data_IF_857046407943
#
_entry.id   IF_857046407943
#
_cell.length_a   1.000
_cell.length_b   1.000
_cell.length_c   1.000
_cell.angle_alpha   90.00
_cell.angle_beta   90.00
_cell.angle_gamma   90.00
#
_symmetry.space_group_name_H-M   'P 1'
#
loop_
_entity.id
_entity.type
_entity.pdbx_description
1 polymer ?
#
# COMPACT_ATOMS: atom_id res chain seq x y z
N UNK A 1 31.55 51.22 35.35
CA UNK A 1 31.81 49.64 34.72
C UNK A 1 30.09 48.87 35.13
N UNK A 2 29.78 48.50 34.37
CA UNK A 2 28.22 47.42 33.97
C UNK A 2 28.86 45.99 34.18
N UNK A 3 27.95 45.41 34.95
CA UNK A 3 27.65 43.83 34.32
C UNK A 3 26.08 43.48 34.22
N UNK A 4 26.11 43.34 33.11
CA UNK A 4 25.46 42.67 32.38
C UNK A 4 24.04 41.62 32.90
N UNK A 5 23.32 41.74 32.53
CA UNK A 5 21.88 41.07 32.92
C UNK A 5 21.89 39.66 31.77
N UNK A 6 21.81 39.21 32.24
CA UNK A 6 20.66 37.43 31.70
C UNK A 6 19.85 37.46 31.15
N UNK A 7 19.74 36.52 30.03
CA UNK A 7 18.39 36.73 29.26
C UNK A 7 17.46 35.21 29.81
N UNK A 8 16.65 35.48 30.30
CA UNK A 8 15.65 34.44 30.66
C UNK A 8 14.85 34.44 29.71
N UNK A 9 15.38 32.89 29.08
CA UNK A 9 14.91 32.77 28.38
C UNK A 9 13.10 31.75 28.32
N UNK A 10 12.18 32.13 28.22
CA UNK A 10 11.04 31.34 28.05
C UNK A 10 11.13 29.94 27.53
N UNK A 11 11.15 28.28 28.03
CA UNK A 11 11.09 27.40 26.75
C UNK A 11 9.77 27.65 26.42
N UNK A 12 9.53 27.51 25.60
CA UNK A 12 8.14 27.34 24.46
C UNK A 12 8.45 26.01 24.77
N UNK A 13 6.64 25.59 24.97
CA UNK A 13 6.55 23.86 25.01
C UNK A 13 6.33 23.90 23.45
N UNK A 14 7.45 22.94 22.73
CA UNK A 14 7.31 22.28 21.17
C UNK A 14 7.08 20.66 21.90
N UNK A 15 5.62 20.27 21.34
CA UNK A 15 5.18 18.94 22.19
C UNK A 15 5.24 18.47 20.78
N UNK A 16 6.79 17.69 20.68
CA UNK A 16 6.78 16.48 19.16
C UNK A 16 5.91 15.24 19.68
N UNK A 17 5.28 14.85 18.95
CA UNK A 17 4.87 13.42 18.52
C UNK A 17 5.70 12.05 18.36
N UNK A 18 6.70 12.66 18.69
CA UNK A 18 8.50 12.11 18.47
C UNK A 18 8.84 11.32 19.89
N UNK A 19 8.48 11.85 20.58
CA UNK A 19 9.43 11.26 21.90
C UNK A 19 7.83 10.91 22.84
N UNK A 20 7.14 9.59 23.08
CA UNK A 20 6.48 9.11 24.03
C UNK A 20 6.99 8.26 24.53
N UNK A 21 7.19 8.67 26.34
CA UNK A 21 7.59 7.78 27.36
C UNK A 21 6.52 7.08 27.83
N UNK A 22 6.35 6.15 28.14
CA UNK A 22 5.36 5.58 28.68
C UNK A 22 5.42 5.98 30.04
N UNK A 23 3.84 6.20 30.88
CA UNK A 23 3.69 6.69 32.17
C UNK A 23 3.01 5.19 32.77
N UNK A 24 3.83 4.90 33.86
CA UNK A 24 3.77 4.08 34.78
C UNK A 24 2.87 2.61 34.58
N UNK A 25 3.69 1.76 34.06
CA UNK A 25 3.39 0.31 34.46
C UNK A 25 4.35 -0.45 35.54
N UNK A 26 3.34 -0.07 36.63
CA UNK A 26 4.53 -1.03 37.78
C UNK A 26 5.71 -1.86 37.85
N UNK A 27 6.67 -2.22 38.19
CA UNK A 27 7.66 -3.24 37.61
C UNK A 27 6.79 -4.87 37.75
N UNK A 28 6.85 -5.50 36.85
CA UNK A 28 6.93 -6.95 36.74
C UNK A 28 7.65 -7.86 36.51
N UNK A 29 7.81 -8.57 38.00
CA UNK A 29 9.45 -8.83 37.59
C UNK A 29 9.34 -10.12 37.39
N UNK A 30 10.67 -10.29 36.25
CA UNK A 30 10.04 -11.97 34.80
C UNK A 30 9.99 -13.20 36.07
N UNK A 31 9.64 -13.91 35.89
CA UNK A 31 10.05 -15.26 36.89
C UNK A 31 10.92 -16.11 35.86
N UNK A 32 12.02 -16.51 36.95
CA UNK A 32 13.08 -17.24 36.56
C UNK A 32 12.88 -18.68 36.09
N UNK A 33 13.81 -18.59 34.62
CA UNK A 33 13.60 -20.51 34.33
C UNK A 33 14.41 -21.12 35.30
N UNK A 34 13.40 -22.48 35.55
CA UNK A 34 14.33 -23.53 36.40
C UNK A 34 15.04 -24.61 35.26
N UNK A 35 16.75 -25.17 35.83
CA UNK A 35 17.27 -25.67 34.93
C UNK A 35 17.14 -27.30 35.69
N UNK A 36 17.63 -28.13 35.00
CA UNK A 36 18.35 -29.61 35.27
C UNK A 36 17.15 -30.78 34.90
N UNK A 37 17.60 -31.39 33.74
CA UNK A 37 17.62 -33.30 34.25
C UNK A 37 16.39 -34.05 33.97
N UNK A 38 16.69 -34.45 33.01
CA UNK A 38 17.20 -36.64 32.95
C UNK A 38 17.16 -36.82 31.58
N UNK A 39 18.83 -37.23 31.50
CA UNK A 39 19.06 -38.31 29.95
C UNK A 39 18.25 -39.73 30.63
N UNK A 40 18.00 -40.28 29.37
CA UNK A 40 17.61 -41.34 28.60
C UNK A 40 18.38 -42.17 27.31
N UNK A 41 19.37 -42.89 27.41
CA UNK A 41 20.36 -43.58 26.15
C UNK A 41 19.38 -44.32 25.02
N UNK A 42 20.77 -44.76 24.15
CA UNK A 42 20.45 -45.38 23.15
C UNK A 42 20.04 -45.60 21.73
N UNK A 43 20.05 -45.65 20.91
CA UNK A 43 20.96 -46.28 20.22
C UNK A 43 21.79 -45.72 18.76
N UNK A 44 23.01 -46.24 18.70
CA UNK A 44 23.79 -46.20 16.92
C UNK A 44 23.17 -46.13 15.39
N UNK A 45 23.31 -45.80 14.75
CA UNK A 45 24.52 -46.12 13.60
C UNK A 45 24.73 -45.28 12.77
N UNK A 46 26.00 -45.07 12.22
CA UNK A 46 26.65 -44.03 11.09
C UNK A 46 26.25 -44.35 9.15
N UNK A 47 26.48 -42.87 8.97
CA UNK A 47 27.35 -42.57 7.38
C UNK A 47 27.71 -41.34 7.14
N UNK A 48 28.50 -41.25 6.91
CA UNK A 48 29.04 -39.67 6.09
C UNK A 48 29.24 -39.91 5.09
N UNK A 49 29.25 -39.00 4.25
CA UNK A 49 29.96 -38.77 2.73
C UNK A 49 31.70 -38.14 2.55
N UNK A 50 31.87 -38.58 1.72
CA UNK A 50 33.05 -38.52 1.65
C UNK A 50 34.09 -37.18 1.27
N UNK A 51 35.61 -36.93 1.59
CA UNK A 51 36.46 -35.85 1.22
C UNK A 51 36.92 -36.54 0.19
N UNK A 52 37.17 -35.37 -0.99
CA UNK A 52 37.94 -35.77 -1.89
C UNK A 52 39.35 -34.55 -2.22
N UNK A 53 40.49 -34.91 -2.33
CA UNK A 53 41.54 -34.30 -2.12
C UNK A 53 42.37 -34.39 -3.32
N UNK A 54 42.61 -33.44 -4.15
CA UNK A 54 43.71 -33.43 -5.72
C UNK A 54 44.13 -32.46 -6.18
N UNK A 55 45.46 -32.17 -5.23
CA UNK A 55 47.03 -31.70 -6.15
C UNK A 55 46.97 -30.58 -6.84
N UNK A 56 47.63 -29.51 -5.99
CA UNK A 56 48.87 -28.02 -6.77
C UNK A 56 49.27 -28.50 -8.17
N UNK A 57 49.17 -27.74 -9.05
CA UNK A 57 49.85 -27.39 -10.45
C UNK A 57 49.66 -25.76 -10.87
N UNK A 58 51.15 -24.77 -10.80
CA UNK A 58 51.06 -24.14 -10.91
C UNK A 58 50.98 -23.03 -12.65
N UNK A 59 50.14 -22.13 -12.89
CA UNK A 59 50.77 -21.10 -13.78
C UNK A 59 49.71 -19.87 -13.66
N UNK A 60 50.90 -18.72 -14.11
CA UNK A 60 50.66 -17.11 -13.91
C UNK A 60 49.74 -16.34 -14.42
N UNK A 61 49.28 -15.32 -14.01
CA UNK A 61 49.33 -13.89 -14.71
C UNK A 61 48.40 -12.80 -14.16
N UNK A 62 48.94 -11.61 -13.86
CA UNK A 62 49.40 -10.84 -12.99
C UNK A 62 48.16 -9.41 -12.85
N UNK A 63 48.05 -9.12 -12.16
CA UNK A 63 47.74 -7.85 -10.94
C UNK A 63 48.26 -6.86 -11.35
N UNK A 64 47.93 -5.77 -11.80
CA UNK A 64 48.44 -3.76 -11.53
C UNK A 64 48.80 -3.49 -10.62
N UNK A 65 50.09 -2.69 -10.36
CA UNK A 65 50.49 -2.04 -8.92
C UNK A 65 50.03 -0.88 -8.91
N UNK A 66 49.88 0.03 -8.08
CA UNK A 66 49.47 1.30 -7.53
C UNK A 66 51.28 1.97 -7.12
N UNK A 67 51.63 3.13 -7.86
CA UNK A 67 52.67 3.45 -7.41
C UNK A 67 52.52 5.00 -6.16
N UNK A 68 53.20 5.30 -5.40
CA UNK A 68 53.25 6.36 -4.02
C UNK A 68 53.37 7.70 -4.76
N UNK A 69 52.99 8.36 -3.57
CA UNK A 69 53.38 10.14 -3.89
C UNK A 69 54.01 10.85 -3.31
N UNK A 70 53.73 12.19 -3.23
CA UNK A 70 54.17 13.41 -2.35
C UNK A 70 55.68 13.67 -3.05
N UNK A 71 56.44 15.21 -2.60
CA UNK A 71 55.58 16.81 -2.16
C UNK A 71 55.20 18.00 -2.81
N UNK A 72 54.72 18.79 -2.25
CA UNK A 72 54.65 20.13 -2.61
C UNK A 72 56.35 21.12 -2.53
N UNK A 73 56.20 22.33 -3.31
CA UNK A 73 55.74 23.45 -2.74
C UNK A 73 55.30 24.84 -3.48
N UNK A 74 55.09 26.06 -2.66
CA UNK A 74 55.15 27.34 -2.94
C UNK A 74 54.84 28.09 -4.84
N UNK A 75 54.23 29.02 -4.15
CA UNK A 75 53.99 30.45 -4.19
C UNK A 75 53.68 31.31 -5.34
N UNK A 76 52.70 32.46 -5.30
CA UNK A 76 53.17 33.51 -6.33
C UNK A 76 52.17 34.16 -7.25
N UNK A 77 51.78 34.97 -8.02
CA UNK A 77 50.83 36.11 -7.44
C UNK A 77 50.42 36.90 -8.00
N UNK A 78 49.53 37.80 -7.96
CA UNK A 78 49.27 39.29 -8.77
C UNK A 78 48.40 39.05 -9.42
N UNK A 79 47.07 39.96 -9.94
CA UNK A 79 46.75 41.26 -9.23
C UNK A 79 45.23 41.52 -9.29
N UNK A 80 44.58 41.93 -8.57
CA UNK A 80 44.52 43.49 -7.87
C UNK A 80 42.97 44.11 -8.22
N UNK A 81 42.65 45.77 -7.88
CA UNK A 81 41.63 46.14 -8.19
C UNK A 81 40.13 45.93 -7.95
N UNK A 82 39.27 46.39 -7.33
CA UNK A 82 39.59 47.78 -6.66
C UNK A 82 37.45 47.14 -5.68
N UNK A 83 37.26 47.39 -4.46
CA UNK A 83 37.41 48.64 -3.81
C UNK A 83 36.01 49.38 -4.03
N UNK A 84 34.61 49.38 -3.11
CA UNK A 84 34.32 50.45 -2.66
C UNK A 84 33.50 50.42 -1.22
N UNK A 85 34.18 51.26 -0.22
CA UNK A 85 33.60 50.93 1.03
C UNK A 85 32.56 52.23 0.57
N UNK A 86 31.27 52.45 1.02
CA UNK A 86 30.85 53.86 2.14
C UNK A 86 30.16 52.82 3.23
N UNK A 87 30.52 53.93 3.96
CA UNK A 87 29.83 53.57 5.67
C UNK A 87 28.07 54.05 5.99
N UNK A 88 27.99 53.60 7.15
CA UNK A 88 26.59 53.73 7.65
C UNK A 88 25.94 55.16 8.22
N UNK A 89 25.16 55.24 8.05
CA UNK A 89 24.39 56.39 8.86
C UNK A 89 23.24 55.34 9.16
N UNK A 90 22.53 55.44 10.58
CA UNK A 90 21.10 54.87 11.07
C UNK A 90 20.09 55.68 10.59
N UNK A 91 18.67 54.94 10.60
CA UNK A 91 17.68 55.46 11.59
C UNK A 91 16.38 54.31 11.44
N UNK A 92 16.01 53.98 12.41
CA UNK A 92 15.47 53.48 13.20
C UNK A 92 13.59 53.86 12.39
N UNK A 93 12.91 52.57 11.99
CA UNK A 93 11.83 52.58 11.31
C UNK A 93 10.77 51.69 11.96
N UNK A 94 9.91 52.89 13.32
CA UNK A 94 9.46 52.12 14.44
C UNK A 94 7.89 52.28 13.75
N UNK A 95 7.02 51.03 13.55
CA UNK A 95 5.80 51.60 13.02
C UNK A 95 4.99 51.94 14.42
N UNK A 96 3.59 53.25 13.86
CA UNK A 96 3.01 53.79 14.94
C UNK A 96 1.73 52.19 15.74
N UNK A 97 1.92 52.77 17.18
CA UNK A 97 0.88 51.56 17.85
C UNK A 97 -0.09 51.68 17.62
N UNK A 98 -1.00 50.76 16.97
CA UNK A 98 -2.58 50.79 16.70
C UNK A 98 -3.08 50.40 18.03
N UNK A 99 -4.10 51.81 18.19
CA UNK A 99 -4.71 51.77 19.96
C UNK A 99 -5.45 50.51 20.46
N UNK A 100 -4.98 50.29 21.34
CA UNK A 100 -5.45 48.77 21.82
C UNK A 100 -7.00 48.84 22.63
N UNK A 101 -8.06 48.76 21.83
CA UNK A 101 -9.50 47.97 22.32
C UNK A 101 -9.62 47.84 23.84
N UNK A 102 -10.34 47.59 24.52
CA UNK A 102 -10.32 47.62 25.84
C UNK A 102 -10.87 46.10 26.08
N UNK A 103 -9.98 45.44 26.80
CA UNK A 103 -10.69 44.21 27.09
C UNK A 103 -12.30 44.55 27.48
N UNK A 104 -13.10 43.08 27.32
CA UNK A 104 -14.42 42.60 27.64
C UNK A 104 -14.11 41.24 27.67
N UNK A 105 -14.30 40.64 28.79
CA UNK A 105 -14.42 39.59 29.34
C UNK A 105 -16.17 40.01 30.15
N UNK A 106 -16.94 39.19 30.00
CA UNK A 106 -17.01 38.24 31.13
C UNK A 106 -18.29 36.91 30.19
N UNK A 107 -18.03 36.19 30.11
CA UNK A 107 -18.54 35.06 31.06
C UNK A 107 -18.18 33.53 31.16
N UNK A 108 -18.61 33.34 32.14
CA UNK A 108 -18.43 31.67 32.51
C UNK A 108 -19.07 30.89 32.60
N UNK A 109 -18.52 29.45 32.57
CA UNK A 109 -18.81 27.97 31.88
C UNK A 109 -19.94 27.30 32.59
N UNK A 110 -20.92 26.95 31.66
CA UNK A 110 -22.08 26.19 32.03
C UNK A 110 -22.15 24.61 32.09
N UNK A 111 -21.32 23.69 32.71
CA UNK A 111 -21.07 22.60 32.84
C UNK A 111 -22.42 21.71 32.05
N UNK A 112 -22.26 20.93 31.25
CA UNK A 112 -23.36 19.28 31.41
C UNK A 112 -22.44 18.36 30.76
N UNK A 113 -22.85 17.02 31.85
CA UNK A 113 -21.99 16.05 31.77
C UNK A 113 -21.88 14.96 31.08
N UNK A 114 -20.88 13.92 31.00
CA UNK A 114 -20.79 13.08 30.74
C UNK A 114 -21.68 12.10 29.53
N UNK A 115 -21.72 12.25 28.28
CA UNK A 115 -22.80 11.46 27.89
C UNK A 115 -21.68 10.10 26.63
N UNK A 116 -22.33 9.14 27.10
CA UNK A 116 -21.44 7.55 27.15
C UNK A 116 -21.95 7.34 25.36
N UNK A 117 -21.43 6.58 24.61
CA UNK A 117 -20.87 6.15 23.17
C UNK A 117 -22.52 5.44 23.13
N UNK A 118 -23.26 6.07 21.83
CA UNK A 118 -24.01 5.39 20.24
C UNK A 118 -23.79 5.65 19.05
N UNK A 119 -22.79 5.02 18.69
CA UNK A 119 -22.73 4.96 17.50
C UNK A 119 -23.76 3.92 17.13
N UNK A 120 -25.19 4.26 16.18
CA UNK A 120 -25.67 3.70 15.07
C UNK A 120 -26.95 4.80 14.57
N UNK A 121 -26.39 4.75 13.51
CA UNK A 121 -27.94 4.80 12.20
C UNK A 121 -28.20 6.63 11.92
N UNK A 122 -28.10 7.51 11.16
CA UNK A 122 -28.69 7.68 10.38
C UNK A 122 -27.96 8.51 9.26
N UNK A 123 -28.46 8.13 7.90
CA UNK A 123 -28.05 8.89 6.49
C UNK A 123 -28.13 8.09 5.23
N UNK A 124 -29.14 7.33 5.16
CA UNK A 124 -29.95 7.33 3.42
C UNK A 124 -30.67 8.42 3.36
N UNK A 125 -30.20 9.16 2.25
CA UNK A 125 -31.25 9.95 1.54
C UNK A 125 -29.87 11.16 1.27
N UNK A 126 -30.32 11.20 0.31
CA UNK A 126 -29.40 12.37 -0.74
C UNK A 126 -28.37 12.26 -1.51
N UNK A 127 -28.08 10.99 -2.34
CA UNK A 127 -27.16 11.01 -3.77
C UNK A 127 -27.66 10.17 -4.45
N UNK A 128 -28.77 10.54 -5.15
CA UNK A 128 -29.77 10.00 -6.18
C UNK A 128 -29.39 10.48 -7.20
N UNK A 129 -28.55 11.43 -7.80
CA UNK A 129 -28.69 12.48 -8.55
C UNK A 129 -27.59 12.49 -9.32
N UNK A 130 -26.30 12.36 -9.01
CA UNK A 130 -24.86 13.03 -9.86
C UNK A 130 -24.12 11.56 -10.17
N UNK A 131 -24.91 10.37 -10.07
CA UNK A 131 -23.96 9.18 -10.68
C UNK A 131 -24.31 8.58 -11.98
N UNK A 132 -24.69 9.73 -12.79
CA UNK A 132 -25.13 9.15 -14.24
C UNK A 132 -24.55 9.57 -15.62
N UNK A 133 -23.03 10.22 -15.21
CA UNK A 133 -22.27 10.48 -16.04
C UNK A 133 -20.86 10.35 -15.74
N UNK A 134 -19.75 8.99 -15.91
CA UNK A 134 -18.48 8.98 -17.06
C UNK A 134 -18.27 7.75 -17.35
N UNK A 135 -18.65 7.35 -18.27
CA UNK A 135 -18.33 5.96 -18.48
C UNK A 135 -18.69 5.20 -19.86
N UNK A 136 -18.49 5.72 -20.93
CA UNK A 136 -18.40 5.01 -22.28
C UNK A 136 -18.67 5.94 -23.33
N UNK A 137 -17.90 6.29 -24.53
CA UNK A 137 -17.86 6.39 -25.66
C UNK A 137 -16.86 7.04 -26.33
N UNK A 138 -15.90 6.72 -26.89
CA UNK A 138 -15.17 7.37 -27.97
C UNK A 138 -14.97 6.31 -29.26
N UNK A 139 -15.26 6.11 -30.46
CA UNK A 139 -15.55 5.73 -31.48
C UNK A 139 -16.70 5.07 -31.94
N UNK A 140 -17.85 5.84 -32.81
CA UNK A 140 -18.04 6.10 -34.46
C UNK A 140 -18.62 7.08 -34.97
N UNK A 141 -17.61 7.24 -35.82
CA UNK A 141 -18.49 7.83 -37.40
C UNK A 141 -17.15 7.87 -38.07
N UNK A 142 -17.61 7.23 -39.07
CA UNK A 142 -17.36 7.56 -40.34
C UNK A 142 -18.46 6.58 -41.42
N UNK A 143 -20.03 7.54 -41.67
CA UNK A 143 -20.75 7.31 -42.04
C UNK A 143 -20.32 6.89 -43.85
N UNK A 144 -21.43 5.78 -44.20
CA UNK A 144 -21.97 5.32 -45.89
C UNK A 144 -22.72 4.66 -45.34
N UNK A 145 -24.15 5.07 -46.39
CA UNK A 145 -25.34 4.56 -45.83
C UNK A 145 -25.36 3.70 -47.11
N UNK A 146 -25.67 2.12 -46.46
CA UNK A 146 -26.73 1.13 -47.63
C UNK A 146 -27.87 1.03 -47.00
N UNK A 147 -28.50 1.09 -47.41
CA UNK A 147 -30.01 0.17 -47.85
C UNK A 147 -30.28 -1.74 -47.44
N UNK A 148 -32.07 -1.27 -46.51
CA UNK A 148 -32.25 -2.43 -46.32
C UNK A 148 -31.88 -3.52 -46.74
N UNK A 149 -31.93 -4.78 -46.63
CA UNK A 149 -32.23 -5.73 -47.42
C UNK A 149 -32.37 -6.80 -46.48
N UNK A 150 -33.63 -7.43 -46.33
CA UNK A 150 -34.27 -8.14 -45.45
C UNK A 150 -33.47 -9.69 -45.67
N UNK A 151 -32.08 -10.33 -44.88
CA UNK A 151 -31.69 -11.58 -45.04
C UNK A 151 -31.22 -11.13 -43.63
N UNK A 152 -31.85 -12.36 -43.00
CA UNK A 152 -31.47 -13.45 -41.92
C UNK A 152 -30.50 -13.56 -41.54
N UNK A 153 -29.26 -12.59 -41.45
CA UNK A 153 -28.23 -12.72 -40.38
C UNK A 153 -27.99 -12.85 -39.16
N UNK A 154 -27.92 -14.11 -39.11
CA UNK A 154 -26.89 -14.06 -37.89
C UNK A 154 -26.08 -13.31 -37.37
N UNK A 155 -26.56 -12.46 -36.56
CA UNK A 155 -25.56 -11.73 -35.76
C UNK A 155 -24.25 -12.57 -35.12
N UNK A 156 -22.85 -12.17 -35.21
CA UNK A 156 -21.88 -12.84 -35.04
C UNK A 156 -21.74 -11.71 -33.92
N UNK A 157 -22.06 -12.59 -32.77
CA UNK A 157 -21.41 -12.03 -31.04
C UNK A 157 -21.26 -13.67 -30.89
N UNK A 158 -20.19 -13.83 -30.72
CA UNK A 158 -19.36 -14.72 -30.68
C UNK A 158 -19.70 -15.74 -28.58
N UNK A 159 -21.02 -15.47 -28.80
CA UNK A 159 -21.89 -16.15 -27.28
C UNK A 159 -22.48 -17.60 -27.73
N UNK A 160 -21.32 -18.78 -28.01
CA UNK A 160 -22.22 -20.08 -27.84
C UNK A 160 -22.56 -20.35 -26.50
N UNK A 161 -24.07 -20.18 -26.46
CA UNK A 161 -24.46 -20.69 -25.48
C UNK A 161 -24.47 -22.23 -24.73
N UNK A 162 -23.77 -22.32 -22.96
CA UNK A 162 -23.42 -23.30 -22.67
C UNK A 162 -25.04 -23.72 -22.56
N UNK A 163 -24.90 -24.97 -22.30
CA UNK A 163 -26.18 -25.62 -21.91
C UNK A 163 -26.72 -25.19 -20.26
N UNK A 164 -28.20 -25.38 -19.93
CA UNK A 164 -28.91 -24.53 -19.01
C UNK A 164 -28.16 -25.48 -17.60
N UNK A 165 -27.67 -26.24 -18.14
CA UNK A 165 -27.14 -27.46 -16.89
C UNK A 165 -25.62 -28.13 -17.31
N UNK A 166 -24.87 -27.61 -16.36
CA UNK A 166 -23.44 -27.93 -16.57
C UNK A 166 -22.90 -28.96 -15.69
N UNK A 167 -22.21 -29.72 -15.84
CA UNK A 167 -21.34 -30.50 -14.91
C UNK A 167 -20.01 -30.68 -15.07
N UNK A 168 -19.22 -30.64 -14.11
CA UNK A 168 -18.00 -30.41 -13.34
C UNK A 168 -16.83 -30.91 -14.38
N UNK A 169 -16.11 -30.56 -15.14
CA UNK A 169 -15.20 -31.57 -15.71
C UNK A 169 -14.47 -31.72 -15.05
N UNK A 170 -13.84 -33.50 -14.75
CA UNK A 170 -12.78 -34.03 -14.27
C UNK A 170 -11.21 -33.21 -14.71
N UNK A 171 -10.96 -32.35 -15.72
CA UNK A 171 -9.54 -31.69 -15.55
C UNK A 171 -9.46 -30.73 -15.49
N UNK A 172 -8.46 -29.96 -15.11
CA UNK A 172 -8.57 -28.29 -14.51
C UNK A 172 -8.57 -27.53 -15.59
N UNK A 173 -8.89 -26.31 -15.23
CA UNK A 173 -9.03 -25.32 -16.42
C UNK A 173 -7.64 -24.86 -17.04
N UNK A 174 -7.85 -24.43 -18.28
CA UNK A 174 -7.11 -23.76 -18.89
C UNK A 174 -6.66 -22.26 -18.84
N UNK A 175 -6.11 -21.60 -18.15
CA UNK A 175 -6.41 -20.42 -17.58
C UNK A 175 -5.36 -19.26 -18.79
N UNK A 176 -5.50 -17.90 -18.65
CA UNK A 176 -4.65 -17.52 -18.97
C UNK A 176 -3.41 -16.83 -17.67
N UNK A 177 -2.42 -15.84 -18.05
CA UNK A 177 -1.46 -15.54 -16.77
C UNK A 177 -3.05 -14.19 -16.31
N UNK A 178 -3.22 -14.35 -14.69
CA UNK A 178 -3.94 -13.12 -14.71
C UNK A 178 -3.29 -11.87 -14.68
N UNK A 179 -3.67 -10.85 -14.32
CA UNK A 179 -3.75 -9.55 -14.18
C UNK A 179 -4.38 -8.81 -12.91
N UNK A 180 -3.70 -8.37 -11.86
CA UNK A 180 -4.01 -8.19 -10.91
C UNK A 180 -4.08 -6.73 -10.54
N UNK A 181 -5.23 -5.53 -10.00
CA UNK A 181 -4.98 -4.47 -10.08
C UNK A 181 -5.80 -4.32 -8.63
N UNK A 182 -5.47 -3.24 -7.80
CA UNK A 182 -6.32 -2.71 -6.40
C UNK A 182 -7.54 -1.52 -6.89
N UNK A 183 -8.43 -1.83 -6.15
CA UNK A 183 -9.45 -1.27 -6.62
C UNK A 183 -10.21 -0.91 -5.16
N UNK A 184 -11.70 -0.44 -5.15
CA UNK A 184 -11.96 0.16 -3.64
C UNK A 184 -12.45 -0.51 -3.10
N UNK A 185 -13.14 -2.32 -3.82
CA UNK A 185 -13.56 -3.36 -3.54
C UNK A 185 -12.66 -4.60 -2.37
N UNK A 186 -10.38 -4.04 -2.84
CA UNK A 186 -9.71 -5.39 -2.91
C UNK A 186 -8.77 -4.95 -3.95
N UNK A 187 -8.08 -6.01 -4.00
CA UNK A 187 -7.60 -6.77 -5.33
C UNK A 187 -8.56 -7.38 -6.29
N UNK A 188 -8.58 -6.84 -7.50
CA UNK A 188 -9.50 -7.56 -8.09
C UNK A 188 -8.15 -7.83 -8.56
N UNK A 189 -8.32 -9.51 -9.72
CA UNK A 189 -7.23 -10.36 -10.33
C UNK A 189 -8.51 -10.93 -11.51
N UNK A 190 -8.08 -10.81 -12.53
CA UNK A 190 -8.47 -10.89 -14.12
C UNK A 190 -7.93 -11.95 -14.76
N UNK A 191 -8.57 -12.71 -15.70
CA UNK A 191 -8.06 -13.96 -16.44
C UNK A 191 -8.88 -14.22 -16.86
N UNK A 192 -8.85 -15.07 -18.17
CA UNK A 192 -9.35 -16.10 -19.05
C UNK A 192 -9.25 -17.42 -18.92
N UNK A 193 -10.36 -18.01 -18.83
CA UNK A 193 -10.27 -19.25 -18.39
C UNK A 193 -11.01 -20.42 -19.59
N UNK A 194 -10.63 -21.41 -19.76
CA UNK A 194 -11.35 -22.67 -20.85
C UNK A 194 -11.24 -23.60 -20.38
N UNK A 195 -12.55 -24.50 -20.83
CA UNK A 195 -12.77 -25.60 -19.95
C UNK A 195 -11.96 -26.88 -21.14
N UNK A 196 -11.18 -28.18 -20.81
CA UNK A 196 -10.41 -29.05 -21.86
C UNK A 196 -11.86 -29.81 -22.05
N UNK A 197 -12.79 -30.18 -21.19
CA UNK A 197 -14.06 -30.79 -21.68
C UNK A 197 -14.99 -30.50 -23.04
N UNK A 198 -15.36 -31.10 -23.73
CA UNK A 198 -16.18 -30.48 -24.97
C UNK A 198 -17.55 -29.97 -24.18
N UNK A 199 -17.65 -30.63 -23.18
CA UNK A 199 -19.39 -30.09 -22.67
C UNK A 199 -19.34 -28.60 -21.50
N UNK A 200 -17.45 -28.02 -22.02
CA UNK A 200 -17.82 -26.94 -20.69
C UNK A 200 -16.84 -27.01 -19.06
N UNK A 201 -17.34 -26.31 -18.51
CA UNK A 201 -16.62 -26.48 -16.73
C UNK A 201 -17.90 -25.72 -15.95
N UNK A 202 -17.99 -26.11 -14.83
CA UNK A 202 -18.98 -25.40 -14.10
C UNK A 202 -17.98 -25.12 -12.32
N UNK A 203 -17.66 -23.75 -12.14
CA UNK A 203 -17.40 -23.04 -11.16
C UNK A 203 -18.32 -23.63 -10.07
N UNK A 204 -18.72 -24.10 -9.46
CA UNK A 204 -19.82 -24.39 -8.37
C UNK A 204 -19.73 -24.26 -6.77
N UNK A 205 -20.19 -24.44 -5.75
CA UNK A 205 -20.27 -24.92 -4.52
C UNK A 205 -19.81 -23.84 -3.61
N UNK A 206 -19.63 -23.42 -1.93
CA UNK A 206 -19.37 -22.90 -1.56
C UNK A 206 -17.66 -22.60 -0.49
N UNK A 207 -17.09 -23.16 -1.03
CA UNK A 207 -15.36 -23.20 -0.60
C UNK A 207 -14.55 -23.41 -1.31
N UNK A 208 -14.91 -22.47 -2.61
CA UNK A 208 -13.68 -22.76 -3.14
C UNK A 208 -12.39 -22.08 -3.07
N UNK A 209 -11.51 -22.72 -2.99
CA UNK A 209 -10.41 -21.99 -2.47
C UNK A 209 -9.31 -21.48 -3.59
N UNK A 210 -8.99 -20.31 -3.77
CA UNK A 210 -8.09 -20.30 -5.03
C UNK A 210 -7.33 -19.19 -4.55
N UNK A 211 -6.22 -19.67 -4.70
CA UNK A 211 -4.68 -18.96 -4.69
C UNK A 211 -4.36 -18.30 -5.69
N UNK A 212 -3.64 -17.18 -6.16
CA UNK A 212 -2.97 -16.50 -6.84
C UNK A 212 -1.56 -16.06 -6.45
N UNK A 213 -0.47 -16.70 -7.09
CA UNK A 213 1.04 -16.87 -6.81
C UNK A 213 1.76 -16.20 -7.76
N UNK A 214 2.79 -15.68 -7.97
CA UNK A 214 3.91 -15.17 -8.74
C UNK A 214 5.43 -16.13 -8.28
N UNK A 215 6.26 -15.36 -8.64
CA UNK A 215 7.64 -16.33 -9.05
C UNK A 215 8.32 -15.86 -7.57
N UNK A 216 7.51 -14.25 -7.00
CA UNK A 216 8.38 -13.87 -5.79
C UNK A 216 7.25 -14.82 -4.11
N UNK A 217 6.16 -15.47 -4.56
CA UNK A 217 5.21 -16.00 -3.37
C UNK A 217 3.84 -16.07 -3.52
N UNK A 218 2.93 -16.06 -2.43
CA UNK A 218 2.04 -15.59 -2.69
C UNK A 218 1.09 -14.22 -2.58
N UNK A 219 0.26 -13.98 -4.05
CA UNK A 219 0.00 -12.56 -4.20
C UNK A 219 -1.41 -12.73 -3.22
N UNK A 220 -2.23 -13.60 -3.67
CA UNK A 220 -3.59 -13.27 -3.08
C UNK A 220 -4.22 -14.84 -2.51
N UNK A 221 -4.57 -15.22 -1.68
CA UNK A 221 -5.64 -16.23 -1.23
C UNK A 221 -6.71 -16.20 -0.86
N UNK A 222 -7.93 -16.99 -1.02
CA UNK A 222 -9.13 -16.40 -0.72
C UNK A 222 -9.93 -17.81 -1.08
N UNK A 223 -11.05 -18.14 -0.18
CA UNK A 223 -12.25 -18.82 -0.66
C UNK A 223 -13.75 -18.62 -1.22
N UNK A 224 -13.61 -18.68 -2.03
CA UNK A 224 -15.31 -18.16 -3.22
C UNK A 224 -16.49 -19.09 -2.58
N UNK A 225 -17.45 -18.30 -2.61
CA UNK A 225 -19.06 -19.19 -2.41
C UNK A 225 -19.19 -18.79 -4.13
N UNK A 226 -19.67 -20.05 -4.64
CA UNK A 226 -20.45 -20.41 -5.94
C UNK A 226 -21.66 -20.83 -6.38
N UNK A 227 -22.13 -21.26 -4.78
CA UNK A 227 -23.27 -21.85 -4.55
C UNK A 227 -24.64 -21.61 -5.31
N UNK A 228 -24.55 -19.65 -4.81
CA UNK A 228 -25.70 -19.49 -5.65
C UNK A 228 -25.74 -18.92 -6.70
N UNK A 229 -24.42 -18.72 -7.50
CA UNK A 229 -24.10 -18.34 -8.02
C UNK A 229 -22.89 -19.22 -8.82
N UNK A 230 -23.42 -20.14 -9.96
CA UNK A 230 -22.17 -20.53 -10.43
C UNK A 230 -21.70 -20.28 -11.59
N UNK A 231 -20.44 -20.38 -12.11
CA UNK A 231 -19.57 -19.60 -13.54
C UNK A 231 -19.88 -20.83 -14.08
N UNK A 232 -20.12 -20.95 -15.10
CA UNK A 232 -20.20 -21.63 -16.83
C UNK A 232 -18.88 -21.21 -17.60
N UNK A 233 -17.70 -22.29 -17.24
CA UNK A 233 -17.02 -22.03 -18.46
C UNK A 233 -16.95 -22.81 -19.70
N UNK A 234 -16.53 -21.89 -20.95
CA UNK A 234 -17.16 -22.27 -22.02
C UNK A 234 -15.89 -23.46 -22.64
N UNK A 235 -15.77 -24.56 -23.25
CA UNK A 235 -15.24 -25.37 -24.11
C UNK A 235 -14.17 -24.74 -25.01
N UNK A 236 -12.79 -25.32 -25.14
CA UNK A 236 -11.81 -24.60 -26.06
C UNK A 236 -12.57 -24.57 -26.89
N UNK A 237 -11.94 -23.97 -28.12
CA UNK A 237 -11.25 -22.86 -28.08
C UNK A 237 -11.81 -21.83 -27.63
N UNK A 238 -13.00 -21.79 -27.02
CA UNK A 238 -13.45 -20.38 -26.44
C UNK A 238 -13.07 -19.92 -25.05
N UNK A 239 -12.91 -18.97 -24.41
CA UNK A 239 -12.28 -18.69 -23.25
C UNK A 239 -13.62 -17.41 -23.06
N UNK A 240 -13.58 -17.37 -21.32
CA UNK A 240 -14.54 -16.56 -20.71
C UNK A 240 -13.37 -15.67 -19.47
N UNK A 241 -13.88 -14.33 -19.96
CA UNK A 241 -13.28 -13.71 -18.62
C UNK A 241 -13.73 -13.93 -17.27
N UNK A 242 -13.17 -13.73 -15.85
CA UNK A 242 -13.29 -13.79 -15.03
C UNK A 242 -12.50 -13.11 -14.45
N UNK A 243 -12.89 -11.94 -13.03
CA UNK A 243 -12.60 -11.32 -12.34
C UNK A 243 -12.76 -11.57 -10.77
N UNK A 244 -11.74 -12.40 -10.33
CA UNK A 244 -11.92 -12.49 -8.54
C UNK A 244 -11.47 -11.36 -8.04
N UNK A 245 -11.92 -10.45 -6.56
CA UNK A 245 -11.69 -9.92 -5.84
C UNK A 245 -11.61 -10.35 -4.69
N UNK A 246 -10.54 -9.92 -4.12
CA UNK A 246 -9.46 -10.55 -2.99
C UNK A 246 -9.91 -9.12 -2.02
N UNK A 247 -10.88 -9.37 -0.77
CA UNK A 247 -10.82 -7.85 0.12
C UNK A 247 -9.64 -7.83 1.02
N UNK A 248 -9.49 -6.55 1.48
CA UNK A 248 -8.08 -6.54 2.49
C UNK A 248 -8.03 -7.60 3.09
N UNK A 249 -7.08 -8.08 3.72
CA UNK A 249 -6.51 -9.12 4.48
C UNK A 249 -6.22 -10.64 3.30
N UNK A 250 -7.03 -10.66 2.24
CA UNK A 250 -6.67 -11.48 1.27
C UNK A 250 -5.62 -11.57 0.07
N UNK A 251 -4.85 -10.73 0.34
CA UNK A 251 -3.89 -10.39 -0.46
C UNK A 251 -2.48 -10.11 0.17
N UNK A 252 -1.28 -10.82 -0.06
CA UNK A 252 0.03 -10.47 0.05
C UNK A 252 1.26 -9.70 -0.54
N UNK A 253 0.74 -9.65 -1.49
CA UNK A 253 1.47 -8.41 -2.59
C UNK A 253 0.10 -7.76 -3.15
N UNK A 254 1.09 -6.31 -3.37
CA UNK A 254 0.46 -5.20 -4.30
C UNK A 254 0.62 -5.27 -6.02
N UNK A 255 -0.30 -4.63 -6.24
CA UNK A 255 0.04 -5.07 -8.29
C UNK A 255 1.27 -4.58 -8.51
N UNK A 256 1.96 -3.20 -8.01
CA UNK A 256 3.65 -3.42 -8.54
C UNK A 256 4.17 -3.49 -8.51
N UNK A 257 4.16 -4.26 -7.02
CA UNK A 257 4.81 -5.38 -6.55
C UNK A 257 4.98 -6.91 -7.52
N UNK A 258 4.32 -7.16 -8.00
CA UNK A 258 3.72 -8.36 -9.19
C UNK A 258 4.03 -8.18 -10.48
N UNK A 259 4.12 -6.77 -10.84
CA UNK A 259 4.22 -6.30 -11.56
C UNK A 259 5.06 -6.35 -12.48
N UNK A 260 5.22 -7.30 -14.29
CA UNK A 260 6.24 -8.37 -14.91
C UNK A 260 6.34 -9.61 -14.43
N UNK A 261 5.39 -9.75 -13.10
CA UNK A 261 5.39 -11.48 -13.12
C UNK A 261 4.55 -12.07 -13.84
N UNK A 262 4.86 -13.54 -14.30
CA UNK A 262 3.74 -14.24 -14.73
C UNK A 262 3.44 -14.84 -12.98
N UNK A 263 2.21 -14.55 -13.11
CA UNK A 263 0.67 -15.02 -12.18
C UNK A 263 0.30 -16.13 -12.82
N UNK A 264 -0.01 -17.00 -11.52
CA UNK A 264 -0.08 -18.43 -12.12
C UNK A 264 -2.20 -18.48 -11.07
N UNK A 265 -2.65 -19.08 -11.32
CA UNK A 265 -4.21 -19.35 -10.35
C UNK A 265 -4.12 -20.65 -10.17
N UNK A 266 -4.55 -20.93 -9.35
CA UNK A 266 -5.15 -22.80 -8.72
C UNK A 266 -6.16 -22.28 -7.81
N UNK A 267 -7.30 -22.80 -8.77
CA UNK A 267 -8.46 -23.36 -8.02
C UNK A 267 -8.89 -24.75 -7.46
N UNK A 268 -8.96 -24.75 -6.10
CA UNK A 268 -9.30 -25.93 -5.13
C UNK A 268 -10.48 -25.93 -4.82
N UNK A 269 -11.11 -27.17 -5.03
CA UNK A 269 -12.67 -27.07 -4.34
C UNK A 269 -13.91 -26.49 -5.29
N UNK A 270 -13.16 -26.53 -6.61
CA UNK A 270 -14.96 -25.75 -6.87
C UNK A 270 -16.10 -25.67 -7.62
N UNK A 271 -16.02 -26.73 -6.61
CA UNK A 271 -17.70 -27.24 -5.83
C UNK A 271 -18.58 -28.75 -5.33
N UNK A 272 -19.02 -28.54 -5.85
CA UNK A 272 -20.06 -30.29 -5.21
C UNK A 272 -20.21 -31.22 -6.76
N UNK A 273 -20.04 -32.97 -6.43
CA UNK A 273 -19.66 -33.77 -7.37
C UNK A 273 -21.33 -33.44 -8.07
N UNK A 274 -21.83 -33.38 -9.46
CA UNK A 274 -22.91 -33.34 -10.05
C UNK A 274 -23.18 -32.03 -10.93
N UNK A 275 -24.59 -32.04 -11.16
CA UNK A 275 -24.75 -31.12 -12.43
C UNK A 275 -25.05 -29.64 -11.47
N UNK A 276 -24.76 -28.67 -12.35
CA UNK A 276 -25.64 -27.55 -11.86
C UNK A 276 -26.46 -26.64 -13.02
N UNK A 277 -27.34 -26.31 -12.55
CA UNK A 277 -28.05 -24.90 -13.31
C UNK A 277 -27.42 -23.88 -13.94
N UNK A 278 -27.79 -23.08 -15.13
CA UNK A 278 -26.77 -22.08 -14.74
C UNK A 278 -28.05 -21.17 -15.25
N UNK A 279 -27.83 -20.15 -14.78
CA UNK A 279 -29.16 -18.60 -16.17
C UNK A 279 -28.45 -18.25 -17.15
N UNK A 280 -29.09 -17.51 -17.89
CA UNK A 280 -28.13 -16.69 -19.04
C UNK A 280 -26.93 -15.90 -18.92
N UNK A 281 -26.80 -15.23 -17.40
CA UNK A 281 -25.79 -14.66 -17.02
C UNK A 281 -24.56 -15.33 -16.60
N UNK A 282 -25.06 -16.90 -16.23
CA UNK A 282 -24.03 -17.14 -15.57
C UNK A 282 -23.40 -18.19 -16.71
N UNK A 283 -24.06 -18.26 -17.76
CA UNK A 283 -23.64 -19.08 -19.25
C UNK A 283 -22.89 -18.18 -20.18
N UNK A 284 -23.14 -16.58 -19.90
CA UNK A 284 -22.22 -15.65 -20.89
C UNK A 284 -21.57 -14.86 -20.53
N UNK A 285 -21.10 -13.96 -21.34
CA UNK A 285 -19.71 -12.80 -20.49
C UNK A 285 -19.21 -13.18 -19.27
N UNK A 286 -18.80 -11.88 -19.38
CA UNK A 286 -17.57 -11.63 -17.86
C UNK A 286 -18.48 -12.20 -16.25
N UNK A 287 -17.86 -12.78 -15.72
CA UNK A 287 -17.57 -13.21 -14.64
C UNK A 287 -17.51 -12.78 -13.48
N UNK A 288 -18.04 -12.90 -12.23
CA UNK A 288 -17.43 -11.96 -11.04
C UNK A 288 -17.95 -12.87 -9.76
N UNK A 289 -16.27 -12.47 -8.94
CA UNK A 289 -17.00 -12.78 -7.85
C UNK A 289 -15.83 -12.26 -6.42
N UNK A 290 -16.50 -12.80 -5.49
CA UNK A 290 -15.45 -11.92 -4.60
C UNK A 290 -15.13 -12.74 -3.51
N UNK A 291 -14.15 -12.98 -3.19
CA UNK A 291 -13.46 -13.77 -1.88
C UNK A 291 -14.60 -13.82 -0.54
N UNK A 292 -15.33 -14.87 -0.02
CA UNK A 292 -15.98 -14.64 1.48
C UNK A 292 -15.10 -14.71 2.36
N UNK A 293 -13.63 -15.20 2.69
CA UNK A 293 -12.74 -15.51 3.59
C UNK A 293 -11.42 -15.04 2.95
N UNK A 294 -10.61 -15.07 3.65
CA UNK A 294 -8.82 -14.70 3.39
C UNK A 294 -8.12 -16.37 3.57
N UNK A 295 -7.37 -16.70 2.55
CA UNK A 295 -7.31 -17.89 2.72
C UNK A 295 -6.15 -17.39 3.41
N UNK A 296 -5.08 -18.48 4.05
CA UNK A 296 -3.87 -18.57 4.82
C UNK A 296 -3.15 -19.64 3.94
N UNK A 297 -1.84 -18.71 2.85
CA UNK A 297 -0.59 -19.36 2.51
C UNK A 297 -0.10 -20.28 3.64
N UNK A 298 0.10 -21.64 3.07
CA UNK A 298 0.99 -22.23 3.85
C UNK A 298 2.32 -22.55 3.24
N UNK A 299 3.60 -22.62 4.14
CA UNK A 299 4.72 -23.03 4.17
C UNK A 299 5.71 -21.62 3.87
N UNK A 300 4.71 -20.20 3.93
CA UNK A 300 5.21 -19.39 4.04
C UNK A 300 5.28 -17.75 4.89
N UNK A 301 6.50 -17.55 5.05
CA UNK A 301 6.76 -16.22 5.95
C UNK A 301 5.72 -15.29 4.92
N UNK A 302 4.77 -15.07 5.31
CA UNK A 302 3.54 -13.80 5.07
C UNK A 302 4.41 -12.28 5.10
N UNK A 303 4.74 -12.76 6.39
CA UNK A 303 5.43 -10.70 6.71
C UNK A 303 6.34 -10.86 6.09
N UNK A 304 7.13 -11.58 5.83
CA UNK A 304 8.19 -11.21 4.41
C UNK A 304 8.23 -10.68 3.20
N UNK A 305 7.04 -11.88 2.80
CA UNK A 305 6.52 -11.32 1.64
C UNK A 305 5.78 -10.23 1.57
N UNK A 306 4.94 -9.73 3.09
CA UNK A 306 4.16 -8.89 2.99
C UNK A 306 5.60 -6.94 2.92
N UNK A 307 6.51 -7.52 3.60
CA UNK A 307 7.76 -6.46 3.69
C UNK A 307 8.58 -6.22 2.00
N UNK A 308 8.48 -7.28 1.46
CA UNK A 308 8.96 -7.20 0.08
C UNK A 308 7.72 -6.49 -0.75
N UNK A 309 6.42 -6.72 -0.88
CA UNK A 309 5.85 -5.96 -1.64
C UNK A 309 6.04 -4.73 -0.93
N UNK A 310 5.70 -4.11 0.28
CA UNK A 310 5.71 -2.92 0.53
C UNK A 310 6.80 -2.23 -0.15
N UNK A 311 8.18 -2.73 0.03
CA UNK A 311 9.81 -2.25 -0.70
C UNK A 311 9.08 -2.07 -2.11
N UNK A 312 8.98 -2.41 -2.65
CA UNK A 312 8.57 -2.78 -4.15
C UNK A 312 7.71 -1.73 -4.80
N UNK A 313 6.46 -1.35 -3.80
CA UNK A 313 5.68 -0.36 -3.50
C UNK A 313 5.99 0.88 -3.68
N UNK A 314 6.61 1.09 -2.40
CA UNK A 314 7.87 2.30 -2.43
C UNK A 314 8.69 2.69 -3.61
N UNK A 315 9.28 1.88 -4.19
CA UNK A 315 10.28 1.69 -5.56
C UNK A 315 9.52 2.25 -6.34
N UNK A 316 8.20 1.54 -6.89
CA UNK A 316 7.25 2.08 -8.01
C UNK A 316 6.55 3.66 -7.66
N UNK A 317 6.50 3.37 -6.32
CA UNK A 317 5.67 5.09 -6.08
C UNK A 317 6.84 6.33 -6.15
N UNK A 318 8.07 6.09 -5.42
CA UNK A 318 9.03 7.46 -5.29
C UNK A 318 9.49 8.08 -6.69
N UNK A 319 9.22 7.77 -8.00
CA UNK A 319 9.35 8.77 -9.03
C UNK A 319 7.91 9.53 -9.58
N UNK A 320 7.23 8.99 -9.44
CA UNK A 320 5.63 9.30 -8.96
C UNK A 320 6.14 10.31 -7.71
N UNK A 321 5.87 10.26 -6.16
CA UNK A 321 5.79 11.52 -5.92
C UNK A 321 7.35 12.14 -5.92
N UNK A 322 8.24 11.87 -7.01
CA UNK A 322 9.27 13.35 -7.08
C UNK A 322 8.59 13.97 -8.10
N UNK A 323 7.66 13.47 -8.79
CA UNK A 323 7.39 14.36 -10.08
C UNK A 323 5.78 15.25 -9.91
N UNK A 324 5.09 14.18 -8.63
CA UNK A 324 4.18 15.39 -8.67
C UNK A 324 4.25 16.15 -7.11
N UNK A 325 4.96 15.38 -5.86
CA UNK A 325 4.79 16.06 -4.82
C UNK A 325 6.32 16.27 -3.85
N UNK A 326 6.97 16.74 -4.94
CA UNK A 326 8.55 17.21 -4.31
C UNK A 326 8.34 18.44 -4.22
N UNK A 327 8.38 19.19 -2.99
CA UNK A 327 8.61 20.30 -2.39
C UNK A 327 6.56 20.69 -2.11
N UNK A 328 5.94 19.93 -2.23
CA UNK A 328 4.66 20.08 -1.75
C UNK A 328 4.55 19.17 -0.63
N UNK A 329 2.64 20.04 0.22
CA UNK A 329 1.99 20.00 1.57
C UNK A 329 1.25 18.16 1.29
N UNK A 330 1.69 17.39 1.70
CA UNK A 330 0.28 16.27 1.40
C UNK A 330 -0.24 15.84 2.91
N UNK A 331 -1.53 15.34 2.66
CA UNK A 331 -1.84 14.77 4.34
C UNK A 331 -0.96 13.15 4.05
N UNK A 332 -0.69 13.45 4.97
CA UNK A 332 -0.29 11.57 5.62
C UNK A 332 -1.16 10.67 6.56
N UNK A 333 -1.25 10.05 5.77
CA UNK A 333 -2.56 9.17 6.43
C UNK A 333 -2.05 7.90 7.40
N UNK A 334 -0.95 7.45 7.80
CA UNK A 334 -0.21 6.60 8.32
C UNK A 334 1.30 6.93 8.60
N UNK A 335 1.78 6.39 9.37
CA UNK A 335 3.05 6.04 10.26
C UNK A 335 3.65 4.53 10.74
N UNK A 336 3.48 3.89 10.08
CA UNK A 336 3.74 2.77 10.36
C UNK A 336 5.28 1.74 10.46
N UNK A 337 5.68 1.19 11.42
CA UNK A 337 7.05 0.20 11.67
C UNK A 337 7.05 -1.24 12.11
N UNK A 338 7.50 -2.19 11.67
CA UNK A 338 7.09 -3.42 12.50
C UNK A 338 7.74 -3.30 13.70
N UNK A 339 6.79 -3.92 14.71
CA UNK A 339 6.81 -3.87 16.08
C UNK A 339 5.72 -3.20 16.49
N UNK A 340 5.84 -2.25 15.52
CA UNK A 340 5.00 -0.84 16.34
C UNK A 340 3.83 -1.67 17.66
N UNK A 341 3.62 -0.82 18.43
CA UNK A 341 2.64 -1.17 19.63
C UNK A 341 1.72 0.03 19.31
N UNK A 342 0.47 -0.06 18.60
CA UNK A 342 -0.52 1.14 18.64
C UNK A 342 -1.59 0.48 18.03
N UNK A 343 -2.62 1.04 18.24
CA UNK A 343 -3.97 0.78 17.80
C UNK A 343 -4.24 -0.55 18.47
N UNK A 344 -3.93 -0.70 19.76
CA UNK A 344 -4.37 -1.93 20.39
C UNK A 344 -3.69 -3.44 19.76
N UNK A 345 -2.54 -3.52 19.06
CA UNK A 345 -1.99 -4.47 18.62
C UNK A 345 -0.35 -3.94 18.23
N UNK A 346 0.24 -5.28 17.92
CA UNK A 346 1.83 -5.10 17.23
C UNK A 346 1.34 -4.98 15.85
N UNK A 347 1.99 -4.49 15.53
CA UNK A 347 2.43 -4.40 13.78
C UNK A 347 2.87 -4.96 13.17
N UNK A 348 2.93 -5.73 12.28
CA UNK A 348 3.38 -6.52 11.32
C UNK A 348 3.50 -5.79 10.00
N UNK A 349 4.38 -6.36 9.00
CA UNK A 349 4.69 -5.50 7.75
C UNK A 349 3.03 -6.20 6.91
N UNK A 350 2.30 -7.44 7.20
CA UNK A 350 1.21 -7.89 7.00
C UNK A 350 0.43 -6.85 7.42
N UNK A 351 0.17 -6.46 8.61
CA UNK A 351 -0.69 -5.40 8.74
C UNK A 351 -0.49 -4.09 8.47
N UNK A 352 1.03 -3.42 7.98
CA UNK A 352 1.10 -2.13 7.06
C UNK A 352 0.62 -2.08 5.61
N UNK A 353 0.64 -3.16 5.35
CA UNK A 353 0.28 -3.76 3.51
C UNK A 353 -1.53 -3.21 3.33
N UNK A 354 -1.49 -3.93 4.76
CA UNK A 354 -3.32 -4.13 4.61
C UNK A 354 -4.41 -2.38 4.93
N UNK A 355 -3.38 -1.84 6.07
CA UNK A 355 -3.36 -0.54 6.58
C UNK A 355 -2.95 0.42 4.96
N UNK A 356 -2.09 0.24 4.07
CA UNK A 356 -2.09 1.22 2.46
C UNK A 356 -3.17 0.67 1.97
N UNK A 357 -3.60 -0.88 1.65
CA UNK A 357 -4.01 -0.91 0.61
C UNK A 357 -5.95 0.15 1.64
N UNK A 358 -6.37 -0.14 2.62
CA UNK A 358 -7.24 0.56 2.68
C UNK A 358 -7.40 2.14 2.68
N UNK A 359 -5.98 2.29 3.10
CA UNK A 359 -5.84 3.71 2.46
C UNK A 359 -5.63 4.02 0.71
N UNK A 360 -5.31 3.21 0.07
CA UNK A 360 -5.72 3.52 -1.36
C UNK A 360 -6.80 2.88 -1.91
N UNK A 361 -7.59 2.49 -0.96
CA UNK A 361 -9.12 1.89 -1.49
C UNK A 361 -10.02 3.42 -1.07
N UNK A 362 -9.77 4.04 -0.18
CA UNK A 362 -10.42 4.92 0.52
C UNK A 362 -9.92 6.52 -0.07
N UNK A 363 -8.53 6.74 -0.47
CA UNK A 363 -8.00 7.84 -1.19
C UNK A 363 -7.28 7.28 -2.57
N UNK A 364 -8.06 7.29 -3.61
CA UNK A 364 -7.78 6.73 -5.15
C UNK A 364 -6.20 7.41 -4.76
N UNK A 365 -5.01 6.68 -5.28
CA UNK A 365 -4.40 7.36 -5.69
C UNK A 365 -3.13 7.50 -4.61
N UNK A 366 -3.52 7.36 -3.00
CA UNK A 366 -2.48 7.11 -2.15
C UNK A 366 -1.22 6.80 -2.40
N UNK A 367 -0.06 6.94 -1.98
CA UNK A 367 1.57 6.46 -2.26
C UNK A 367 2.07 6.24 -1.04
N UNK A 368 2.59 4.81 -1.32
CA UNK A 368 3.74 4.92 -0.29
C UNK A 368 5.23 5.59 -0.17
N UNK A 369 5.74 5.36 0.76
CA UNK A 369 7.45 6.11 0.89
C UNK A 369 7.87 5.52 1.89
N UNK A 370 9.13 5.11 2.18
CA UNK A 370 10.29 4.55 2.92
C UNK A 370 10.74 5.81 3.73
N UNK A 371 10.19 6.08 5.06
CA UNK A 371 11.09 7.29 5.81
C UNK A 371 12.20 7.87 5.26
N UNK A 372 13.30 6.50 5.37
CA UNK A 372 14.91 6.80 5.06
C UNK A 372 15.31 7.16 3.92
N UNK A 373 14.29 7.29 2.62
CA UNK A 373 14.96 7.77 1.32
C UNK A 373 14.35 9.26 1.43
N UNK A 374 13.95 10.00 2.42
CA UNK A 374 13.57 11.37 2.46
C UNK A 374 14.04 12.25 3.73
N UNK A 375 14.49 13.54 2.93
CA UNK A 375 15.39 14.37 3.98
C UNK A 375 14.39 14.92 4.99
N UNK A 376 13.31 14.95 4.55
CA UNK A 376 12.12 15.69 6.06
C UNK A 376 11.72 14.49 6.96
N UNK A 377 12.55 13.85 7.15
CA UNK A 377 11.98 12.90 8.21
C UNK A 377 13.08 12.18 9.10
N UNK A 378 12.60 12.67 10.41
CA UNK A 378 13.57 12.54 11.69
C UNK A 378 13.90 11.20 11.84
N UNK A 379 13.26 10.69 11.94
CA UNK A 379 12.98 9.11 12.31
C UNK A 379 13.01 8.12 11.18
N UNK A 380 13.76 7.22 11.32
CA UNK A 380 13.92 6.24 10.47
C UNK A 380 13.04 4.74 10.26
N UNK A 381 12.75 4.10 9.41
CA UNK A 381 12.65 2.90 9.52
C UNK A 381 10.91 2.79 9.39
N UNK A 382 10.30 3.69 8.99
CA UNK A 382 9.06 4.11 8.65
C UNK A 382 7.81 3.68 7.51
N UNK A 383 7.39 3.34 6.96
CA UNK A 383 6.68 3.29 6.05
C UNK A 383 5.58 3.92 6.68
N UNK A 384 5.04 4.89 5.38
CA UNK A 384 4.63 6.18 5.57
C UNK A 384 3.64 6.18 4.47
N UNK A 385 2.22 6.33 4.68
CA UNK A 385 1.01 6.52 3.18
C UNK A 385 0.71 7.82 3.46
N UNK A 386 0.81 8.47 2.08
CA UNK A 386 0.53 9.86 1.95
C UNK A 386 -0.85 9.66 1.00
N UNK A 387 -1.97 11.07 0.71
CA UNK A 387 -2.24 11.02 -0.54
C UNK A 387 -1.36 12.09 -1.55
N UNK A 388 -2.31 11.46 -2.96
CA UNK A 388 -1.48 12.08 -3.98
C UNK A 388 -1.97 13.61 -4.42
N UNK A 389 -2.91 13.90 -3.44
CA UNK A 389 -3.62 15.04 -3.50
C UNK A 389 -2.80 15.68 -2.66
N UNK A 390 -1.89 17.24 -3.63
CA UNK A 390 -0.87 18.53 -2.72
C UNK A 390 -1.76 19.67 -2.24
N UNK A 391 -1.67 20.26 -1.07
CA UNK A 391 -1.80 20.87 -0.50
C UNK A 391 -0.80 22.53 -0.78
N UNK A 392 -1.73 23.81 -0.71
CA UNK A 392 -0.41 24.84 -0.85
C UNK A 392 0.29 25.34 0.51
N UNK A 393 -0.45 24.94 1.40
CA UNK A 393 -0.11 25.21 2.98
C UNK A 393 0.22 23.64 3.64
N UNK A 394 0.75 24.10 4.99
CA UNK A 394 0.41 23.46 5.96
C UNK A 394 -0.90 23.03 6.70
N UNK A 395 -1.83 24.08 6.98
CA UNK A 395 -2.99 24.00 7.40
C UNK A 395 -4.12 23.83 6.43
N UNK A 396 -3.66 23.78 5.32
CA UNK A 396 -4.50 23.37 3.93
C UNK A 396 -4.66 21.87 3.91
N UNK A 397 -3.23 21.07 4.17
CA UNK A 397 -3.21 19.66 4.34
C UNK A 397 -4.04 19.11 5.93
N UNK A 398 -3.79 19.74 6.70
CA UNK A 398 -4.46 20.20 8.38
C UNK A 398 -6.21 19.86 7.89
N UNK A 399 -6.50 20.59 7.37
CA UNK A 399 -7.98 21.54 7.20
C UNK A 399 -8.44 19.72 6.59
N UNK A 400 -8.11 20.07 5.47
CA UNK A 400 -8.39 18.83 4.84
C UNK A 400 -8.65 17.12 5.30
N UNK A 401 -7.28 17.02 6.08
CA UNK A 401 -7.61 15.38 7.19
C UNK A 401 -8.66 15.68 8.36
N UNK A 402 -9.30 17.08 8.68
CA UNK A 402 -10.12 17.29 10.13
C UNK A 402 -11.45 16.89 9.17
N UNK A 403 -11.52 17.47 7.54
CA UNK A 403 -12.54 17.54 6.75
C UNK A 403 -12.78 15.50 6.69
N UNK A 404 -12.11 15.00 6.29
CA UNK A 404 -11.54 12.98 6.32
C UNK A 404 -12.42 12.95 7.59
N UNK A 405 -12.46 13.55 8.66
CA UNK A 405 -13.17 12.98 10.16
C UNK A 405 -11.49 12.31 10.85
N UNK A 406 -10.41 12.54 10.47
CA UNK A 406 -9.29 12.10 11.17
C UNK A 406 -8.92 12.88 12.31
N UNK A 407 -8.57 12.02 13.19
CA UNK A 407 -7.67 12.63 14.59
C UNK A 407 -6.29 12.95 14.71
N UNK A 408 -5.63 13.90 15.53
CA UNK A 408 -4.56 13.88 15.09
C UNK A 408 -3.47 13.18 15.05
N UNK A 409 -3.84 11.64 15.25
CA UNK A 409 -2.69 10.56 15.08
C UNK A 409 -2.89 9.87 14.64
N UNK A 410 -3.59 10.25 13.19
CA UNK A 410 -4.13 9.19 12.32
C UNK A 410 -4.23 10.01 11.05
N UNK A 411 -4.17 11.58 11.24
CA UNK A 411 -3.57 12.28 9.91
C UNK A 411 -2.95 13.54 10.38
N UNK A 412 -1.64 13.66 9.53
CA UNK A 412 -1.37 15.27 9.51
C UNK A 412 -0.47 15.98 8.08
N UNK A 413 -0.13 16.92 8.23
CA UNK A 413 -0.12 17.45 7.05
C UNK A 413 1.87 17.60 7.16
N UNK A 414 2.41 16.84 5.75
CA UNK A 414 3.01 16.44 5.76
C UNK A 414 4.18 17.55 4.60
N UNK A 415 5.13 17.81 4.64
CA UNK A 415 5.77 18.95 3.47
C UNK A 415 6.84 17.42 2.56
N UNK A 416 6.80 16.90 1.82
CA UNK A 416 7.61 15.65 0.93
C UNK A 416 8.44 16.62 0.25
N UNK A 417 9.50 16.32 0.45
CA UNK A 417 10.96 16.87 -0.25
C UNK A 417 11.98 16.41 0.26
N UNK A 418 13.03 16.04 -0.33
CA UNK A 418 14.11 15.38 -1.09
C UNK A 418 15.59 16.23 -0.22
N UNK A 419 15.41 17.28 -0.48
CA UNK A 419 16.38 18.87 0.28
C UNK A 419 15.97 19.56 1.52
N UNK A 420 14.74 19.20 1.88
CA UNK A 420 14.53 20.21 2.60
C UNK A 420 14.42 19.36 4.22
N UNK A 421 14.98 19.91 5.29
CA UNK A 421 14.97 19.62 6.66
C UNK A 421 14.05 19.06 7.18
N UNK A 422 13.90 18.05 8.13
CA UNK A 422 12.55 17.66 9.38
C UNK A 422 11.67 18.88 9.65
N UNK A 423 12.69 20.06 10.37
CA UNK A 423 12.42 21.19 10.75
C UNK A 423 11.17 22.00 10.02
N UNK A 424 10.02 22.36 10.61
CA UNK A 424 8.84 22.53 9.80
C UNK A 424 8.41 22.46 8.67
N UNK A 425 8.79 20.76 8.81
CA UNK A 425 7.88 19.93 7.38
C UNK A 425 6.75 19.02 7.84
N UNK A 426 6.45 19.36 9.11
CA UNK A 426 4.92 18.61 9.96
C UNK A 426 4.22 19.16 10.53
N UNK A 427 2.99 19.35 10.29
CA UNK A 427 1.82 20.47 10.90
C UNK A 427 0.34 19.20 11.49
N UNK A 428 0.11 19.74 12.42
CA UNK A 428 -0.69 18.50 13.02
C UNK A 428 -2.09 19.44 13.53
N UNK A 429 -3.01 18.42 13.72
CA UNK A 429 -4.79 18.89 14.20
C UNK A 429 -4.24 18.98 15.66
N UNK A 430 -4.43 20.47 15.50
CA UNK A 430 -4.93 21.07 17.01
C UNK A 430 -5.96 20.75 17.76
#
# INVERSE_FOLDING_TARGET
>A
MPDNPTPHSSPGHQLDWMDWSPGNASEATAPQAPEAATRVHLDSSAAAPPTISLKKGSTSAAAPTLPPGTPAPTNSGREATQASQVASDARLYIPPAAPAAPYQSPYQPAGRPPSKSSWWLIGVGLVVVFALIVGGAVWAATKGPLKANNSSTRSASGAQNLPDTLTRCAQPLTTSSPQASLTSSGLAVTFTASSPCSGGDVLSGSQAAVAVLSSAGPVANGTFDFSSSPIGVPPQPDSRQITLTYPTGSFYQLPDASSGSNLTIQITDSGATGTSALSSSQATGPASATASQAGQPTGVNVDSVAAQSLRAQVDADRARILSSSNNQWVAQLSSKQPGLVADGKTWTNKDILDEFAANYQRFSGARLLWSDDWSVFSSSGWWVTITAQTFPSPQAAVAWCQQQNFDRDHCLGKLISNTAPPEGSTAYIR
#
